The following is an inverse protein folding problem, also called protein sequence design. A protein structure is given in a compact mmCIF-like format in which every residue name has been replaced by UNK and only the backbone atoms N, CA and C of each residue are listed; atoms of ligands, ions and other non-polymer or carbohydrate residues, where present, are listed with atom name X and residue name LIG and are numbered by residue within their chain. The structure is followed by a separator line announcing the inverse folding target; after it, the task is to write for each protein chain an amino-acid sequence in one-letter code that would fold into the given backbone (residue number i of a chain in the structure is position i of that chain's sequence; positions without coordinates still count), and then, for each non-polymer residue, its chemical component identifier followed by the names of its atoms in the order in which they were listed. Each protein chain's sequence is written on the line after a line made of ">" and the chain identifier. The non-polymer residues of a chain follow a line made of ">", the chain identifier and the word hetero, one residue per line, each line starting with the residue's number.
data_IF_951262958674
#
_entry.id   IF_951262958674
#
_cell.length_a   1.000
_cell.length_b   1.000
_cell.length_c   1.000
_cell.angle_alpha   90.00
_cell.angle_beta   90.00
_cell.angle_gamma   90.00
#
_symmetry.space_group_name_H-M   'P 1'
#
loop_
_entity.id
_entity.type
_entity.pdbx_description
1 polymer ?
#
# COMPACT_ATOMS: atom_id res chain seq x y z
N UNK A 1 6.20 -2.80 -8.48
CA UNK A 1 4.84 -1.12 -8.80
C UNK A 1 5.12 -0.39 -9.38
N UNK A 2 4.52 0.58 -10.14
CA UNK A 2 4.49 1.72 -11.03
C UNK A 2 5.74 2.03 -10.77
N UNK A 3 6.15 3.22 -12.14
CA UNK A 3 7.12 3.83 -12.22
C UNK A 3 7.10 5.13 -11.20
N UNK A 4 7.58 5.12 -10.06
CA UNK A 4 7.53 6.49 -9.01
C UNK A 4 6.75 6.18 -7.82
N UNK A 5 6.84 4.91 -7.52
CA UNK A 5 6.08 3.64 -6.01
C UNK A 5 7.45 3.71 -5.38
N UNK A 6 7.80 3.48 -4.65
CA UNK A 6 8.61 2.89 -3.08
C UNK A 6 7.79 1.68 -2.96
N UNK A 7 8.39 0.76 -2.12
CA UNK A 7 7.30 -0.38 -1.86
C UNK A 7 8.78 -0.97 -0.65
N UNK A 8 8.28 -0.98 0.33
CA UNK A 8 8.78 -1.68 1.96
C UNK A 8 8.12 -3.16 1.92
N UNK A 9 7.05 -3.23 1.68
CA UNK A 9 6.07 -4.60 1.54
C UNK A 9 5.87 -5.12 0.41
N UNK A 10 7.28 -5.77 -0.53
CA UNK A 10 6.89 -6.68 -1.24
C UNK A 10 6.59 -7.74 -1.06
N UNK A 11 5.79 -8.43 -1.02
CA UNK A 11 6.35 -10.53 -1.02
C UNK A 11 5.64 -11.15 -1.73
N UNK A 12 6.77 -12.40 -2.22
CA UNK A 12 6.21 -13.06 -2.89
C UNK A 12 6.30 -14.33 -2.47
N UNK A 13 6.10 -15.74 -3.00
CA UNK A 13 5.94 -17.30 -2.93
C UNK A 13 6.56 -17.89 -3.84
N UNK A 14 7.29 -18.77 -3.59
CA UNK A 14 8.48 -19.74 -3.96
C UNK A 14 8.45 -21.09 -4.01
N UNK A 15 8.50 -21.93 -4.66
CA UNK A 15 8.72 -23.09 -4.36
C UNK A 15 9.89 -23.78 -4.76
N UNK A 16 10.37 -24.65 -4.11
CA UNK A 16 11.90 -25.72 -3.96
C UNK A 16 11.83 -26.94 -4.35
N UNK A 17 12.27 -27.49 -4.66
CA UNK A 17 12.81 -28.60 -5.39
C UNK A 17 13.02 -29.82 -4.68
N UNK A 18 13.55 -29.41 -3.21
CA UNK A 18 13.89 -29.97 -2.53
C UNK A 18 13.79 -29.37 -0.74
N UNK A 19 13.67 -29.91 0.62
CA UNK A 19 14.19 -28.98 1.58
C UNK A 19 14.98 -28.31 2.20
N UNK A 20 15.21 -27.03 2.40
CA UNK A 20 15.58 -26.16 2.43
C UNK A 20 15.45 -25.44 3.79
N UNK A 21 16.92 -25.20 4.74
CA UNK A 21 16.47 -23.85 5.64
C UNK A 21 16.32 -22.34 4.94
N UNK A 22 15.01 -22.11 5.40
CA UNK A 22 14.62 -20.90 4.76
C UNK A 22 15.74 -19.97 4.99
N UNK A 23 16.33 -20.01 5.92
CA UNK A 23 17.78 -18.53 5.87
C UNK A 23 18.35 -18.60 5.29
N UNK A 24 18.97 -20.13 4.93
CA UNK A 24 20.14 -20.47 3.79
C UNK A 24 19.86 -19.53 2.25
N UNK A 25 17.97 -20.12 2.23
CA UNK A 25 17.06 -19.33 0.73
C UNK A 25 17.17 -17.65 1.39
N UNK A 26 16.99 -17.12 2.10
CA UNK A 26 17.14 -15.26 2.48
C UNK A 26 18.19 -15.34 2.20
N UNK A 27 19.11 -15.95 3.11
CA UNK A 27 20.70 -14.84 2.10
C UNK A 27 20.72 -15.34 0.71
N UNK A 28 20.59 -16.46 0.64
CA UNK A 28 21.02 -16.67 -0.94
C UNK A 28 20.46 -15.65 -2.29
N UNK A 29 19.34 -15.74 -1.67
CA UNK A 29 17.73 -14.39 -2.52
C UNK A 29 18.71 -13.02 -2.57
N UNK A 30 19.25 -13.10 -1.04
CA UNK A 30 19.81 -10.99 -0.54
C UNK A 30 21.30 -11.21 -1.51
N UNK A 31 21.70 -12.25 -1.82
CA UNK A 31 23.42 -11.82 -2.34
C UNK A 31 22.78 -12.21 -3.96
N UNK A 32 22.19 -12.29 -4.30
CA UNK A 32 21.55 -12.92 -5.90
C UNK A 32 20.81 -11.32 -6.32
N UNK A 33 20.05 -10.65 -5.83
CA UNK A 33 19.09 -9.60 -5.66
C UNK A 33 20.50 -8.67 -6.17
N UNK A 34 20.07 -7.50 -7.16
CA UNK A 34 20.57 -6.29 -7.22
C UNK A 34 20.28 -5.15 -6.25
N UNK A 35 21.36 -4.26 -5.91
CA UNK A 35 21.33 -3.49 -5.31
C UNK A 35 19.84 -2.52 -4.58
N UNK A 36 19.52 -2.35 -3.82
CA UNK A 36 18.11 -1.67 -3.17
C UNK A 36 16.96 -2.76 -3.15
N UNK A 37 17.33 -3.99 -3.25
CA UNK A 37 16.07 -5.10 -2.99
C UNK A 37 16.88 -5.80 -1.49
N UNK A 38 16.52 -5.80 -0.72
CA UNK A 38 16.68 -6.38 0.15
C UNK A 38 15.69 -7.98 0.68
N UNK A 39 16.25 -8.99 0.81
CA UNK A 39 15.62 -9.86 1.21
C UNK A 39 15.72 -9.84 3.11
N UNK A 40 14.32 -9.15 3.49
CA UNK A 40 13.99 -8.85 4.93
C UNK A 40 14.05 -10.36 5.69
N UNK A 41 13.03 -11.46 5.11
CA UNK A 41 12.79 -12.33 5.89
C UNK A 41 12.08 -13.61 4.79
N UNK A 42 12.39 -14.68 5.10
CA UNK A 42 11.68 -15.80 4.56
C UNK A 42 11.52 -17.41 5.69
N UNK A 43 10.44 -17.44 5.29
CA UNK A 43 9.59 -18.51 6.21
C UNK A 43 8.66 -19.64 5.64
N UNK A 44 8.43 -20.83 6.13
CA UNK A 44 8.00 -22.04 5.27
C UNK A 44 6.59 -21.87 5.07
N UNK A 45 5.89 -21.92 3.91
CA UNK A 45 4.46 -21.31 3.72
C UNK A 45 4.23 -22.66 4.71
N UNK A 46 2.79 -22.37 5.22
CA UNK A 46 2.10 -23.16 5.70
C UNK A 46 0.79 -23.43 4.59
N UNK A 47 -0.75 -23.95 5.17
CA UNK A 47 -1.29 -24.06 4.22
C UNK A 47 -1.91 -22.87 3.82
N UNK A 48 -2.55 -22.61 2.11
CA UNK A 48 -3.62 -21.79 1.78
C UNK A 48 -2.14 -21.00 1.17
N UNK A 49 -2.94 -19.99 0.07
CA UNK A 49 -2.33 -19.10 -0.47
C UNK A 49 -1.40 -17.80 0.33
N UNK A 50 -0.31 -17.29 -0.01
CA UNK A 50 0.25 -16.26 0.51
C UNK A 50 -0.98 -15.22 -0.27
N UNK A 51 -1.21 -14.94 -1.57
CA UNK A 51 -2.24 -14.22 -2.09
C UNK A 51 -3.33 -13.86 -1.48
N UNK A 52 -4.35 -15.39 -0.75
CA UNK A 52 -5.44 -14.34 0.08
C UNK A 52 -5.32 -14.39 1.52
N UNK A 53 -3.42 -14.08 1.59
CA UNK A 53 -3.55 -13.42 2.62
C UNK A 53 -3.26 -11.84 2.58
N UNK A 54 -3.07 -11.76 1.08
CA UNK A 54 -2.77 -10.00 0.82
C UNK A 54 -4.38 -9.66 0.49
N UNK A 55 -4.69 -9.12 1.81
CA UNK A 55 -6.26 -8.36 1.57
C UNK A 55 -6.21 -6.64 1.64
N UNK A 56 -4.98 -6.44 1.97
CA UNK A 56 -4.89 -4.72 2.52
C UNK A 56 -3.51 -4.60 2.03
N UNK A 57 -3.59 -2.82 1.78
CA UNK A 57 -2.44 -2.12 1.36
C UNK A 57 -2.39 -0.87 2.71
N UNK A 58 -1.02 -0.82 3.24
CA UNK A 58 -1.21 0.69 4.28
C UNK A 58 -0.50 1.38 3.51
N UNK A 59 -0.50 2.54 2.52
CA UNK A 59 -0.12 3.53 1.27
C UNK A 59 0.30 4.80 2.69
N UNK A 60 1.97 5.62 2.28
CA UNK A 60 2.44 6.56 2.45
C UNK A 60 1.97 7.15 1.42
N UNK A 61 1.44 8.58 1.96
CA UNK A 61 1.47 9.71 0.31
C UNK A 61 1.92 10.82 1.13
N UNK A 62 3.45 11.53 0.77
CA UNK A 62 3.59 12.75 0.66
C UNK A 62 3.39 13.68 -0.29
N UNK A 63 2.46 15.17 0.13
CA UNK A 63 2.58 16.12 -0.86
C UNK A 63 3.37 17.66 -0.44
N UNK A 64 4.98 17.47 -1.27
CA UNK A 64 5.66 18.10 -1.11
C UNK A 64 5.06 19.77 -1.69
N UNK A 65 5.37 20.84 -0.96
CA UNK A 65 4.78 22.60 -1.42
C UNK A 65 3.15 22.47 -1.29
N UNK A 66 2.69 21.26 -0.75
CA UNK A 66 1.20 21.41 -0.58
C UNK A 66 0.84 22.18 1.13
N UNK A 67 0.01 23.04 0.86
CA UNK A 67 -0.98 23.35 2.05
C UNK A 67 -1.19 21.96 3.18
N UNK A 68 -0.92 21.66 4.48
CA UNK A 68 -1.16 20.31 4.83
C UNK A 68 -2.65 20.96 5.62
N UNK A 69 -3.58 21.75 5.59
CA UNK A 69 -4.55 22.32 6.05
C UNK A 69 -5.60 21.57 4.91
N UNK A 70 -5.60 22.28 3.61
CA UNK A 70 -5.61 21.79 1.98
C UNK A 70 -5.58 20.00 1.69
N UNK A 71 -4.77 19.62 1.79
CA UNK A 71 -4.93 17.89 2.03
C UNK A 71 -5.78 17.91 2.84
N UNK A 72 -5.66 18.29 4.48
CA UNK A 72 -6.41 17.49 5.02
C UNK A 72 -8.19 17.58 4.64
N UNK A 73 -8.55 18.83 4.53
CA UNK A 73 -10.05 19.13 3.84
C UNK A 73 -10.27 17.99 2.71
N UNK A 74 -9.56 18.07 2.22
CA UNK A 74 -9.75 17.56 0.70
C UNK A 74 -10.35 15.79 1.56
N UNK A 75 -9.09 15.23 1.91
CA UNK A 75 -9.12 13.85 2.43
C UNK A 75 -10.80 13.86 3.63
N UNK A 76 -11.07 15.02 4.27
CA UNK A 76 -12.18 14.77 4.97
C UNK A 76 -13.33 14.96 3.89
N UNK A 77 -13.68 15.33 2.77
CA UNK A 77 -14.30 15.66 1.76
C UNK A 77 -14.43 14.08 1.15
N UNK A 78 -13.40 13.80 0.85
CA UNK A 78 -13.74 12.17 0.11
C UNK A 78 -13.69 11.37 1.25
N UNK A 79 -13.34 11.24 2.60
CA UNK A 79 -14.09 10.70 3.28
C UNK A 79 -15.73 10.69 3.55
N UNK A 80 -16.13 11.95 3.98
CA UNK A 80 -17.26 12.00 3.85
C UNK A 80 -18.08 11.68 2.60
N UNK A 81 -17.89 11.64 1.12
CA UNK A 81 -18.69 11.39 0.00
C UNK A 81 -18.86 10.14 0.39
N UNK A 82 -20.39 9.58 -0.33
CA UNK A 82 -20.91 8.43 -0.62
C UNK A 82 -20.26 7.52 -2.01
N UNK A 83 -19.27 7.74 -2.32
CA UNK A 83 -18.56 7.55 -3.14
C UNK A 83 -17.68 8.62 -4.32
N UNK A 84 -16.79 8.10 -4.88
CA UNK A 84 -15.55 8.81 -5.75
C UNK A 84 -15.23 7.94 -6.77
N UNK A 85 -16.25 7.98 -7.79
CA UNK A 85 -15.96 7.04 -9.34
C UNK A 85 -14.44 7.28 -9.92
N UNK A 86 -13.79 6.77 -10.21
CA UNK A 86 -12.58 6.63 -11.18
C UNK A 86 -12.70 5.58 -12.69
N UNK A 87 -11.80 5.93 -13.76
CA UNK A 87 -12.31 6.21 -14.53
C UNK A 87 -10.46 5.15 -15.35
N UNK A 88 -9.89 3.83 -15.39
CA UNK A 88 -9.04 3.32 -15.75
C UNK A 88 -8.66 2.64 -17.19
N UNK A 89 -8.31 2.66 -17.90
CA UNK A 89 -8.10 1.82 -19.22
C UNK A 89 -7.51 0.82 -18.85
N UNK A 90 -7.91 -0.53 -19.19
CA UNK A 90 -7.88 -1.57 -19.46
C UNK A 90 -7.35 -2.49 -20.41
N UNK A 91 -6.78 -3.73 -20.56
CA UNK A 91 -6.83 -4.61 -22.28
C UNK A 91 -8.26 -4.66 -22.81
N UNK A 92 -9.37 -4.74 -21.72
CA UNK A 92 -10.29 -4.95 -22.22
C UNK A 92 -11.45 -3.90 -22.55
N UNK A 93 -10.60 -2.12 -22.50
CA UNK A 93 -11.39 -0.62 -22.69
C UNK A 93 -11.37 -0.46 -21.02
N UNK A 94 -12.07 0.66 -21.02
CA UNK A 94 -12.15 1.48 -20.06
C UNK A 94 -13.53 0.65 -18.47
N UNK A 95 -12.66 0.92 -17.84
CA UNK A 95 -13.49 0.60 -16.66
C UNK A 95 -13.53 1.68 -15.30
N UNK A 96 -15.05 1.64 -15.09
CA UNK A 96 -15.40 2.66 -13.58
C UNK A 96 -15.76 2.00 -12.78
N UNK A 97 -14.75 2.29 -11.67
CA UNK A 97 -15.22 1.98 -10.16
C UNK A 97 -14.90 2.58 -9.01
N UNK A 98 -15.42 2.34 -8.09
CA UNK A 98 -15.66 3.55 -6.86
C UNK A 98 -14.19 3.36 -5.70
N UNK A 99 -13.45 4.56 -6.17
CA UNK A 99 -12.14 4.48 -5.07
C UNK A 99 -12.21 4.33 -4.04
N UNK A 100 -13.17 5.08 -3.46
CA UNK A 100 -13.79 5.88 -2.04
C UNK A 100 -14.03 4.27 -1.09
N UNK A 101 -14.94 3.49 -1.72
CA UNK A 101 -15.24 2.34 -1.04
C UNK A 101 -14.18 1.09 -0.77
N UNK A 102 -13.07 1.50 -1.10
CA UNK A 102 -11.75 0.86 -1.19
C UNK A 102 -10.67 1.37 -0.14
N UNK A 103 -11.24 2.76 0.42
CA UNK A 103 -10.64 3.55 1.65
C UNK A 103 -11.10 2.91 2.83
N UNK A 104 -10.46 2.31 3.63
CA UNK A 104 -11.10 1.87 5.49
C UNK A 104 -10.08 2.94 5.96
N UNK A 105 -9.74 3.41 6.31
CA UNK A 105 -9.13 4.74 6.78
C UNK A 105 -8.18 5.36 6.12
N UNK A 106 -8.06 6.73 6.71
CA UNK A 106 -7.54 7.95 5.72
C UNK A 106 -6.59 9.05 7.37
N UNK A 107 -6.10 9.04 7.24
CA UNK A 107 -5.13 10.10 8.35
C UNK A 107 -3.91 11.03 7.89
N UNK A 108 -4.02 12.35 7.55
CA UNK A 108 -3.33 13.43 7.64
C UNK A 108 -2.43 13.67 8.70
N UNK A 109 -1.36 13.47 8.54
CA UNK A 109 -0.24 13.98 9.47
C UNK A 109 0.40 15.12 9.00
N UNK A 110 1.48 15.87 9.83
CA UNK A 110 2.46 17.29 8.82
C UNK A 110 3.84 16.78 9.90
N UNK A 111 4.63 16.52 9.01
CA UNK A 111 6.51 16.42 8.80
C UNK A 111 7.05 17.36 8.43
N UNK A 112 8.21 17.92 9.39
CA UNK A 112 9.40 18.61 9.53
C UNK A 112 8.43 20.26 10.37
N UNK A 113 9.51 20.81 10.70
CA UNK A 113 9.20 22.29 11.57
C UNK A 113 9.59 22.74 10.83
N UNK A 114 9.87 23.11 9.25
CA UNK A 114 10.36 23.93 8.35
C UNK A 114 9.16 24.49 7.86
N UNK A 115 8.71 25.75 7.02
CA UNK A 115 7.72 26.39 6.24
C UNK A 115 7.66 25.37 5.11
N UNK A 116 8.57 24.46 4.84
CA UNK A 116 8.28 23.84 3.62
C UNK A 116 7.99 22.35 4.25
N UNK A 117 6.57 22.22 5.17
CA UNK A 117 5.97 21.35 5.72
C UNK A 117 5.41 19.87 4.77
N UNK A 118 6.13 19.02 4.75
CA UNK A 118 4.77 17.84 4.18
C UNK A 118 3.78 17.62 4.38
N UNK A 119 2.80 17.57 4.15
CA UNK A 119 1.33 16.75 4.55
C UNK A 119 1.59 15.21 3.98
N UNK A 120 1.66 14.36 4.71
CA UNK A 120 1.77 13.15 5.14
C UNK A 120 0.16 12.69 4.76
N UNK A 121 -0.61 12.07 3.76
CA UNK A 121 -1.65 11.10 3.82
C UNK A 121 -1.23 9.59 4.02
N UNK A 122 -1.41 9.06 5.16
CA UNK A 122 -1.30 7.16 5.60
C UNK A 122 -2.67 7.00 5.45
N UNK A 123 -2.73 5.70 4.32
CA UNK A 123 -4.36 5.24 4.17
C UNK A 123 -4.08 4.07 4.25
N UNK A 124 -5.10 2.92 4.79
CA UNK A 124 -5.29 1.54 4.75
C UNK A 124 -6.34 1.24 3.95
N UNK A 125 -6.00 0.39 2.58
CA UNK A 125 -7.13 0.53 1.76
C UNK A 125 -7.02 -1.06 1.59
N UNK A 126 -8.42 -1.52 1.20
CA UNK A 126 -9.14 -2.87 0.97
C UNK A 126 -8.17 -3.18 -0.37
N UNK A 127 -8.36 -4.51 -0.60
CA UNK A 127 -8.17 -4.71 -1.92
C UNK A 127 -9.27 -5.10 -3.04
N UNK A 128 -9.50 -5.17 -3.93
CA UNK A 128 -10.88 -4.87 -4.19
C UNK A 128 -10.58 -5.46 -6.15
N UNK A 129 -11.48 -5.65 -6.60
CA UNK A 129 -11.68 -6.21 -8.06
C UNK A 129 -12.14 -5.03 -8.84
N UNK A 130 -11.78 -3.98 -9.53
CA UNK A 130 -10.41 -4.17 -9.57
C UNK A 130 -9.68 -3.29 -8.90
N UNK A 131 -8.34 -3.68 -8.18
CA UNK A 131 -7.44 -3.23 -7.57
C UNK A 131 -7.34 -1.36 -7.89
N UNK A 132 -7.74 -1.06 -6.45
CA UNK A 132 -7.61 0.35 -6.23
C UNK A 132 -6.40 1.20 -5.64
N UNK A 133 -5.81 1.49 -6.84
CA UNK A 133 -3.84 2.22 -6.62
C UNK A 133 -4.15 3.58 -5.77
N UNK A 134 -2.81 3.92 -5.52
CA UNK A 134 -2.85 5.45 -5.10
C UNK A 134 -3.12 6.61 -5.93
N UNK A 135 -2.96 6.05 -7.33
CA UNK A 135 -3.08 7.45 -8.66
C UNK A 135 -4.62 7.38 -8.63
N UNK A 136 -5.42 5.90 -8.48
CA UNK A 136 -6.79 6.29 -8.44
C UNK A 136 -7.24 7.23 -7.23
N UNK A 137 -6.63 7.00 -6.16
CA UNK A 137 -6.92 7.93 -4.80
C UNK A 137 -6.69 9.20 -5.01
N UNK A 138 -5.64 9.35 -5.43
CA UNK A 138 -4.83 10.72 -6.38
C UNK A 138 -5.98 11.32 -7.23
N UNK A 139 -6.47 11.17 -7.84
CA UNK A 139 -7.80 11.24 -9.33
C UNK A 139 -9.36 11.28 -8.22
N UNK A 140 -9.17 10.56 -7.68
CA UNK A 140 -10.48 10.67 -6.68
C UNK A 140 -10.65 12.25 -5.70
N UNK A 141 -9.27 12.42 -4.97
CA UNK A 141 -8.73 13.31 -4.56
C UNK A 141 -9.13 14.75 -5.37
N UNK A 142 -8.34 15.08 -6.70
CA UNK A 142 -8.82 15.84 -7.23
C UNK A 142 -10.10 16.31 -7.78
N UNK A 143 -10.56 15.38 -8.21
CA UNK A 143 -12.51 15.02 -8.69
C UNK A 143 -13.09 15.87 -7.16
N UNK A 144 -13.13 15.34 -6.24
CA UNK A 144 -14.27 15.55 -4.93
C UNK A 144 -13.95 17.06 -4.37
N UNK A 145 -12.13 17.18 -4.59
CA UNK A 145 -12.09 18.43 -3.30
C UNK A 145 -11.33 18.88 -4.32
N UNK A 146 -11.08 19.05 -5.48
CA UNK A 146 -10.04 20.01 -6.10
C UNK A 146 -8.28 20.43 -6.09
N UNK A 147 -7.87 19.14 -5.10
CA UNK A 147 -6.71 18.96 -4.66
C UNK A 147 -5.71 18.68 -5.56
N UNK A 148 -5.18 19.90 -5.74
CA UNK A 148 -3.78 20.23 -6.78
C UNK A 148 -2.60 19.79 -5.61
N UNK A 149 -1.96 19.24 -6.23
CA UNK A 149 -0.23 18.98 -5.69
C UNK A 149 0.83 19.93 -6.30
N UNK A 150 1.57 21.14 -5.32
CA UNK A 150 2.51 21.99 -5.93
C UNK A 150 3.14 21.20 -6.26
N UNK A 151 3.93 19.33 -6.45
CA UNK A 151 4.82 19.13 -7.03
C UNK A 151 4.09 17.68 -6.80
N UNK A 152 5.01 16.54 -7.40
CA UNK A 152 4.31 15.28 -7.53
C UNK A 152 4.52 14.62 -6.61
N UNK A 153 3.07 13.83 -5.81
CA UNK A 153 3.32 13.43 -4.90
C UNK A 153 4.13 11.83 -4.93
N UNK A 154 4.89 11.52 -3.45
CA UNK A 154 5.57 10.67 -3.31
C UNK A 154 4.84 9.30 -2.67
N UNK A 155 5.03 8.31 -3.17
CA UNK A 155 4.31 7.10 -2.90
C UNK A 155 5.01 6.10 -2.30
N UNK A 156 4.72 5.24 -1.36
CA UNK A 156 5.25 4.91 -0.53
C UNK A 156 4.35 3.64 -0.04
N UNK A 157 4.70 2.28 -0.04
CA UNK A 157 3.80 1.09 0.49
C UNK A 157 4.40 0.41 1.93
N UNK A 158 3.63 1.38 2.51
CA UNK A 158 4.44 0.65 4.28
C UNK A 158 4.25 -0.65 4.66
N UNK A 159 2.98 -1.34 4.29
CA UNK A 159 2.57 -2.99 4.61
C UNK A 159 1.66 -3.13 3.67
N UNK A 160 1.47 -4.72 3.47
CA UNK A 160 0.48 -5.70 2.64
C UNK A 160 0.36 -6.54 3.31
N UNK A 161 -1.33 -6.98 3.60
CA UNK A 161 -1.33 -8.48 4.11
C UNK A 161 -2.79 -8.26 4.87
N UNK A 162 -3.30 -8.99 6.11
CA UNK A 162 -4.49 -9.14 6.24
C UNK A 162 -4.93 -7.66 6.71
N UNK A 163 -6.42 -7.51 6.52
CA UNK A 163 -6.68 -6.25 7.19
C UNK A 163 -7.73 -6.68 8.35
N UNK A 164 -7.11 -5.66 8.81
CA UNK A 164 -8.12 -5.26 10.11
C UNK A 164 -8.64 -4.05 10.31
N UNK A 165 -9.66 -4.76 11.07
CA UNK A 165 -10.63 -3.01 10.79
C UNK A 165 -11.21 -2.92 12.43
N UNK A 166 -10.27 -3.28 13.41
CA UNK A 166 -10.41 -2.38 14.69
C UNK A 166 -9.11 -2.53 15.49
N UNK A 167 -8.30 -1.45 15.69
CA UNK A 167 -8.05 -0.18 14.50
C UNK A 167 -8.01 -0.96 12.83
N UNK A 168 -8.18 0.09 12.38
CA UNK A 168 -8.49 -0.39 10.83
C UNK A 168 -6.47 -0.28 10.46
N UNK A 169 -5.79 -1.09 9.74
CA UNK A 169 -4.99 -1.50 9.69
C UNK A 169 -4.46 -2.56 9.11
N UNK A 170 -3.12 -3.05 8.75
CA UNK A 170 -2.55 -3.81 7.75
C UNK A 170 -1.86 -4.82 8.96
N UNK A 171 -1.98 -6.25 8.90
CA UNK A 171 -1.47 -7.38 9.88
C UNK A 171 -0.13 -7.89 9.10
N UNK A 172 0.73 -8.35 9.57
CA UNK A 172 1.58 -9.09 8.60
C UNK A 172 1.23 -10.40 8.15
N UNK A 173 1.30 -10.52 7.13
CA UNK A 173 0.72 -12.07 6.04
C UNK A 173 1.24 -13.36 6.57
N UNK A 174 2.65 -12.87 7.27
CA UNK A 174 3.44 -14.21 7.55
C UNK A 174 3.33 -14.48 9.02
N UNK A 175 2.62 -14.00 9.49
CA UNK A 175 2.13 -14.28 10.91
C UNK A 175 2.28 -15.63 11.53
N UNK A 176 1.05 -16.39 10.54
CA UNK A 176 0.62 -17.68 10.78
C UNK A 176 2.17 -18.67 10.43
N UNK A 177 2.84 -18.25 9.68
CA UNK A 177 3.95 -19.24 8.76
C UNK A 177 5.11 -19.32 10.36
N UNK A 178 5.05 -17.92 10.94
CA UNK A 178 5.88 -17.34 11.74
C UNK A 178 6.19 -18.76 13.11
N UNK A 179 4.55 -18.64 13.48
CA UNK A 179 3.75 -19.53 14.68
C UNK A 179 4.43 -20.60 14.42
N UNK A 180 4.19 -21.42 13.72
CA UNK A 180 4.51 -22.89 12.99
C UNK A 180 5.71 -23.10 13.10
N UNK A 181 6.88 -22.21 12.71
CA UNK A 181 7.80 -22.72 12.77
C UNK A 181 8.83 -22.47 14.13
N UNK A 182 8.14 -21.64 14.97
CA UNK A 182 8.48 -21.62 16.03
C UNK A 182 7.83 -22.82 17.16
N UNK A 183 7.27 -23.76 16.97
CA UNK A 183 6.58 -24.77 17.96
C UNK A 183 7.36 -25.86 17.62
#
# INVERSE_FOLDING_TARGET
>A
APTGTASEAEYFEISVTERVDPELVRAALDEALPDGLDVIEVVEAGPGSLAERLQASEWEIGFPGTDPEHVRGAVERLMAADSAPVTRTFKTGPKTFDARAAIVDAQVSIEGADPRRCAILRLVVQHTTPVVRPDDILTALRSVADLESAASPVVTRRAQGLLRTAPAGVADPLAADKDAAGS
#
